data_IF_220332871513
#
_entry.id   IF_220332871513
#
_cell.length_a   1.000
_cell.length_b   1.000
_cell.length_c   1.000
_cell.angle_alpha   90.00
_cell.angle_beta   90.00
_cell.angle_gamma   90.00
#
_symmetry.space_group_name_H-M   'P 1'
#
loop_
_entity.id
_entity.type
_entity.pdbx_description
1 polymer ?
#
# COMPACT_ATOMS: atom_id res chain seq x y z
N UNK A 1 30.57 -0.02 -8.88
CA UNK A 1 28.90 -0.25 -9.44
C UNK A 1 27.97 1.02 -8.23
N UNK A 2 27.55 2.18 -7.97
CA UNK A 2 27.05 2.69 -7.27
C UNK A 2 25.46 1.97 -7.28
N UNK A 3 25.08 1.28 -6.42
CA UNK A 3 23.56 1.10 -5.53
C UNK A 3 23.26 2.26 -5.59
N UNK A 4 22.67 2.67 -6.88
CA UNK A 4 21.37 3.78 -6.84
C UNK A 4 19.62 2.60 -6.72
N UNK A 5 19.00 2.99 -5.53
CA UNK A 5 17.79 2.05 -5.62
C UNK A 5 17.48 1.37 -4.13
N UNK A 6 18.73 2.15 -3.31
CA UNK A 6 18.60 1.61 -1.55
C UNK A 6 17.78 2.16 -0.72
N UNK A 7 17.56 1.27 0.21
CA UNK A 7 16.44 1.33 1.16
C UNK A 7 15.70 3.16 1.39
N UNK A 8 17.26 3.89 1.81
CA UNK A 8 17.21 5.15 2.35
C UNK A 8 16.81 6.14 0.77
N UNK A 9 17.02 6.11 -0.19
CA UNK A 9 16.30 6.61 -1.35
C UNK A 9 15.08 6.02 -1.66
N UNK A 10 14.56 5.16 -1.17
CA UNK A 10 12.74 4.67 -1.13
C UNK A 10 12.39 5.61 0.05
N UNK A 11 12.72 5.53 1.13
CA UNK A 11 12.83 6.56 2.39
C UNK A 11 12.03 7.43 2.12
N UNK A 12 13.19 8.45 1.66
CA UNK A 12 12.96 9.50 1.25
C UNK A 12 11.93 9.85 0.22
N UNK A 13 11.93 9.32 -0.92
CA UNK A 13 10.53 9.35 -2.14
C UNK A 13 9.30 8.92 -0.68
N UNK A 14 9.12 8.35 0.09
CA UNK A 14 8.17 8.11 0.85
C UNK A 14 7.95 9.23 1.36
N UNK A 15 8.85 9.88 2.34
CA UNK A 15 8.15 11.23 2.35
C UNK A 15 7.82 12.14 1.97
N UNK A 16 8.82 12.57 0.73
CA UNK A 16 7.88 13.14 -0.16
C UNK A 16 6.53 13.02 -0.52
N UNK A 17 6.24 11.60 -0.89
CA UNK A 17 4.68 11.37 -1.17
C UNK A 17 3.95 11.68 -0.06
N UNK A 18 4.22 11.58 1.60
CA UNK A 18 3.71 11.81 2.30
C UNK A 18 3.37 13.52 2.49
N UNK A 19 4.35 14.51 2.45
CA UNK A 19 4.03 16.09 1.88
C UNK A 19 2.97 15.69 0.79
N UNK A 20 3.16 15.13 -0.51
CA UNK A 20 2.10 15.21 -1.72
C UNK A 20 0.66 15.31 -0.97
N UNK A 21 0.47 14.11 0.38
CA UNK A 21 -0.89 13.55 0.63
C UNK A 21 -1.44 14.15 1.85
N UNK A 22 -0.37 15.17 1.88
CA UNK A 22 -0.96 16.27 3.54
C UNK A 22 -0.79 14.63 4.60
N UNK A 23 0.43 13.90 5.10
CA UNK A 23 0.44 13.20 5.62
C UNK A 23 1.20 13.31 6.41
N UNK A 24 1.33 13.22 7.91
CA UNK A 24 2.67 12.63 8.83
C UNK A 24 3.04 11.39 8.55
N UNK A 25 4.43 11.77 9.04
CA UNK A 25 5.69 10.23 8.58
C UNK A 25 6.31 10.35 9.99
N UNK A 26 6.38 9.06 10.36
CA UNK A 26 6.88 8.57 11.12
C UNK A 26 8.13 7.66 11.03
N UNK A 27 9.33 7.52 11.23
CA UNK A 27 10.20 6.46 11.54
C UNK A 27 10.98 6.07 12.17
N UNK A 28 11.44 4.67 11.86
CA UNK A 28 11.61 3.66 13.28
C UNK A 28 12.36 2.90 12.62
N UNK A 29 13.87 2.61 12.64
CA UNK A 29 14.91 1.54 12.12
C UNK A 29 14.48 1.41 11.06
N UNK A 30 13.93 0.23 10.56
CA UNK A 30 13.23 -0.63 9.17
C UNK A 30 11.81 -0.40 8.61
N UNK A 31 10.98 0.21 9.21
CA UNK A 31 9.71 0.78 9.74
C UNK A 31 9.26 2.19 9.22
N UNK A 32 8.93 2.67 7.88
CA UNK A 32 8.09 4.27 7.70
C UNK A 32 6.54 3.99 8.15
N UNK A 33 5.84 4.99 8.96
CA UNK A 33 4.70 5.03 9.14
C UNK A 33 4.09 6.58 8.55
N UNK A 34 3.08 6.30 7.42
CA UNK A 34 2.55 7.28 6.81
C UNK A 34 0.90 7.35 7.16
N UNK A 35 0.46 8.45 7.99
CA UNK A 35 -0.67 8.90 8.94
C UNK A 35 -1.41 9.74 7.90
N UNK A 36 -2.58 9.63 7.02
CA UNK A 36 -3.08 10.83 6.80
C UNK A 36 -3.98 11.45 7.58
N UNK A 37 -3.61 13.27 7.17
CA UNK A 37 -4.75 13.77 8.16
C UNK A 37 -6.25 14.34 8.26
N UNK A 38 -6.58 13.49 6.75
CA UNK A 38 -7.88 13.83 6.10
C UNK A 38 -9.03 12.56 6.55
N UNK A 39 -7.88 11.52 7.03
CA UNK A 39 -8.60 10.33 7.31
C UNK A 39 -8.62 10.36 9.02
N UNK A 40 -9.99 10.11 9.74
CA UNK A 40 -10.16 9.94 11.03
C UNK A 40 -8.96 8.84 11.79
N UNK A 41 -8.42 9.09 13.07
CA UNK A 41 -7.59 8.27 13.43
C UNK A 41 -7.74 7.18 13.72
N UNK A 42 -9.00 6.82 13.67
CA UNK A 42 -9.47 5.49 14.27
C UNK A 42 -10.01 4.22 13.15
N UNK A 43 -9.49 5.18 12.19
CA UNK A 43 -9.79 4.39 10.75
C UNK A 43 -8.52 3.93 10.40
N UNK A 44 -8.36 2.47 9.87
CA UNK A 44 -6.72 1.98 9.49
C UNK A 44 -6.77 2.29 8.47
N UNK A 45 -7.40 2.52 7.52
CA UNK A 45 -7.29 3.11 5.83
C UNK A 45 -6.57 4.36 5.80
N UNK A 46 -6.63 5.02 6.95
CA UNK A 46 -5.65 6.27 6.76
C UNK A 46 -4.07 6.20 7.32
N UNK A 47 -3.74 4.76 7.46
CA UNK A 47 -2.36 4.54 7.85
C UNK A 47 -1.67 3.18 6.87
N UNK A 48 -0.41 3.65 6.45
CA UNK A 48 0.49 2.99 5.86
C UNK A 48 1.98 2.49 6.28
N UNK A 49 2.22 1.50 6.80
CA UNK A 49 3.05 0.77 7.40
C UNK A 49 4.22 0.29 6.49
N UNK A 50 5.04 1.01 5.95
CA UNK A 50 6.45 0.08 4.67
C UNK A 50 7.42 -0.22 5.87
N UNK A 51 7.62 -1.24 5.70
CA UNK A 51 8.58 -2.38 6.58
C UNK A 51 9.70 -2.69 5.71
N UNK A 52 11.06 -2.84 5.65
CA UNK A 52 11.62 -3.25 5.09
C UNK A 52 11.70 -5.29 5.44
N UNK A 53 11.64 -5.39 4.04
CA UNK A 53 11.15 -7.22 4.18
C UNK A 53 12.39 -7.51 3.99
N UNK A 54 13.27 -7.66 2.72
CA UNK A 54 14.71 -7.60 2.89
C UNK A 54 15.21 -6.55 2.15
N UNK A 55 16.85 -6.85 1.38
CA UNK A 55 17.27 -5.86 0.59
C UNK A 55 16.81 -5.05 -0.28
N UNK A 56 15.94 -5.70 -1.47
CA UNK A 56 15.33 -4.97 -1.94
C UNK A 56 13.77 -4.83 -2.19
N UNK A 57 12.93 -5.46 -1.38
CA UNK A 57 11.46 -5.31 -1.16
C UNK A 57 10.65 -5.13 0.22
N UNK A 58 10.01 -4.40 -0.19
CA UNK A 58 8.88 -4.16 1.19
C UNK A 58 8.18 -4.83 1.47
N UNK A 59 7.59 -4.88 2.62
CA UNK A 59 6.26 -4.94 3.23
C UNK A 59 5.45 -4.28 2.86
N UNK A 60 4.11 -3.58 2.41
CA UNK A 60 3.14 -2.68 2.89
C UNK A 60 1.77 -3.28 3.23
N UNK A 61 1.76 -2.69 4.55
CA UNK A 61 0.68 -3.30 4.90
C UNK A 61 -0.61 -1.56 5.74
N UNK A 62 -1.77 -1.91 5.37
CA UNK A 62 -2.97 -0.95 5.66
C UNK A 62 -4.28 -1.40 5.90
N UNK A 63 -5.18 -0.84 6.79
CA UNK A 63 -6.69 -0.98 6.72
C UNK A 63 -6.73 -2.16 7.56
N UNK A 64 -7.55 -3.05 7.16
CA UNK A 64 -7.67 -4.38 8.32
C UNK A 64 -7.10 -5.22 7.88
N UNK A 65 -6.70 -6.17 6.46
CA UNK A 65 -6.01 -6.88 5.97
C UNK A 65 -5.27 -6.78 5.01
N UNK A 66 -4.92 -5.51 4.06
CA UNK A 66 -3.91 -5.31 3.12
C UNK A 66 -2.40 -5.42 3.44
N UNK A 67 -1.75 -6.48 3.17
CA UNK A 67 -0.73 -6.87 3.38
C UNK A 67 -0.15 -7.20 2.54
N UNK A 68 0.95 -6.55 1.39
CA UNK A 68 1.78 -7.17 0.49
C UNK A 68 3.17 -6.86 0.29
N UNK A 69 4.54 -7.66 -0.12
CA UNK A 69 5.70 -8.02 -0.28
C UNK A 69 5.97 -7.50 -1.85
N UNK A 70 6.51 -5.87 -2.56
CA UNK A 70 6.70 -5.92 -3.64
C UNK A 70 8.42 -4.68 -3.53
N UNK A 71 8.55 -4.66 -4.23
CA UNK A 71 10.21 -4.44 -5.01
C UNK A 71 9.71 -2.88 -4.61
N UNK A 72 11.43 -2.15 -3.91
CA UNK A 72 12.03 -0.59 -4.09
C UNK A 72 12.75 -0.52 -4.36
N UNK A 73 13.40 -1.91 -5.52
CA UNK A 73 14.64 -1.52 -6.25
C UNK A 73 14.14 -1.85 -7.85
N UNK A 74 14.05 -0.44 -8.62
CA UNK A 74 13.67 -0.74 -10.11
C UNK A 74 15.16 -1.11 -10.80
N UNK A 75 15.42 -2.09 -11.89
CA UNK A 75 15.66 -2.02 -13.08
C UNK A 75 15.86 -1.30 -14.17
N UNK A 76 14.82 -0.23 -14.14
CA UNK A 76 14.36 0.65 -15.18
C UNK A 76 14.20 2.28 -14.25
N UNK A 77 15.53 2.95 -13.77
CA UNK A 77 15.26 3.95 -13.00
C UNK A 77 14.50 5.41 -13.49
N UNK A 78 13.96 5.26 -14.87
CA UNK A 78 12.75 6.23 -15.16
C UNK A 78 11.49 6.64 -14.54
N UNK A 79 10.69 5.46 -13.91
CA UNK A 79 9.80 5.45 -13.25
C UNK A 79 10.05 4.98 -11.63
N UNK A 80 8.95 5.28 -10.92
CA UNK A 80 9.02 5.09 -9.87
C UNK A 80 9.14 3.56 -9.35
N UNK A 81 9.52 3.20 -8.18
CA UNK A 81 9.85 2.02 -7.80
C UNK A 81 8.36 1.21 -7.45
N UNK A 82 8.29 -0.19 -7.56
CA UNK A 82 6.98 -0.55 -7.63
C UNK A 82 6.74 -0.22 -6.06
N UNK A 83 7.04 -0.76 -4.85
CA UNK A 83 6.32 -0.37 -3.88
C UNK A 83 6.15 1.08 -3.36
N UNK A 84 6.53 2.36 -4.40
CA UNK A 84 6.49 3.90 -4.15
C UNK A 84 5.26 3.60 -4.92
N UNK A 85 4.81 3.16 -6.06
CA UNK A 85 3.98 3.53 -6.63
C UNK A 85 2.48 2.75 -6.36
N UNK A 86 2.75 1.47 -5.59
CA UNK A 86 1.57 0.75 -4.64
C UNK A 86 1.52 1.58 -3.53
N UNK A 87 2.44 2.35 -2.38
CA UNK A 87 2.09 3.61 -1.23
C UNK A 87 1.05 4.41 -2.30
N UNK A 88 1.36 4.90 -3.38
CA UNK A 88 0.71 6.32 -4.14
C UNK A 88 -0.42 5.85 -4.28
N UNK A 89 -0.74 4.44 -4.92
CA UNK A 89 -2.27 3.86 -5.22
C UNK A 89 -3.26 4.00 -4.42
N UNK A 90 -2.59 3.53 -2.89
CA UNK A 90 -3.74 3.74 -1.53
C UNK A 90 -3.76 4.95 -0.99
N UNK A 91 -2.87 5.75 -1.35
CA UNK A 91 -3.47 7.10 -1.14
C UNK A 91 -4.38 7.76 -1.96
N UNK A 92 -4.40 7.18 -3.43
CA UNK A 92 -5.20 7.68 -4.08
C UNK A 92 -6.73 6.99 -4.03
N UNK A 93 -6.62 6.43 -3.11
CA UNK A 93 -8.06 5.64 -3.07
C UNK A 93 -8.22 4.43 -4.07
N UNK A 94 -6.77 4.35 -5.23
CA UNK A 94 -7.14 3.25 -5.94
C UNK A 94 -6.37 1.61 -5.34
N UNK A 95 -7.28 1.78 -4.20
CA UNK A 95 -6.76 -0.01 -3.40
C UNK A 95 -8.15 -0.28 -3.26
N UNK A 96 -8.42 -2.00 -2.84
CA UNK A 96 -9.26 -2.24 -2.07
C UNK A 96 -8.80 -3.49 -1.62
N UNK A 97 -10.00 -3.87 -0.47
CA UNK A 97 -9.62 -5.01 0.16
C UNK A 97 -10.91 -5.60 0.42
N UNK A 98 -10.82 -6.92 0.30
CA UNK A 98 -12.13 -7.83 0.84
C UNK A 98 -11.99 -9.10 1.36
N UNK A 99 -13.19 -9.02 2.31
CA UNK A 99 -13.22 -10.16 2.96
C UNK A 99 -14.24 -11.45 1.93
N UNK A 100 -13.75 -12.74 1.90
CA UNK A 100 -14.99 -13.92 1.51
C UNK A 100 -15.62 -14.28 2.17
N UNK A 101 -16.94 -14.33 2.20
CA UNK A 101 -17.60 -14.73 2.81
C UNK A 101 -18.54 -15.85 2.22
N UNK A 102 -18.67 -16.98 2.61
CA UNK A 102 -18.96 -18.59 2.18
C UNK A 102 -20.79 -18.20 2.58
N UNK A 103 -21.09 -19.10 1.68
CA UNK A 103 -22.86 -19.27 2.44
C UNK A 103 -23.67 -19.14 3.68
N UNK A 104 -22.86 -19.95 4.87
CA UNK A 104 -22.97 -19.86 6.12
C UNK A 104 -23.01 -18.57 6.73
N UNK A 105 -22.26 -17.69 6.12
CA UNK A 105 -22.02 -15.88 6.30
C UNK A 105 -20.72 -16.09 7.07
N UNK A 106 -19.85 -16.68 7.42
CA UNK A 106 -18.76 -17.26 7.46
C UNK A 106 -17.33 -16.18 7.06
N UNK A 107 -16.83 -15.86 7.50
CA UNK A 107 -15.58 -14.99 6.64
C UNK A 107 -14.39 -16.27 6.47
N UNK A 108 -14.22 -16.21 5.50
CA UNK A 108 -13.33 -17.70 4.56
C UNK A 108 -12.12 -17.11 3.92
N UNK A 109 -11.85 -16.12 3.73
CA UNK A 109 -10.18 -15.77 3.19
C UNK A 109 -10.09 -13.66 2.76
N UNK A 110 -9.24 -13.48 2.67
CA UNK A 110 -9.10 -12.04 2.17
C UNK A 110 -8.84 -12.16 1.06
N UNK A 111 -9.09 -11.22 -0.14
CA UNK A 111 -8.27 -10.59 -1.49
C UNK A 111 -8.46 -9.51 -1.02
N UNK A 112 -7.30 -8.77 -1.94
CA UNK A 112 -6.56 -7.65 -2.08
C UNK A 112 -5.87 -7.26 -3.28
N UNK A 113 -6.98 -5.65 -3.51
CA UNK A 113 -6.14 -5.11 -5.42
C UNK A 113 -5.80 -3.82 -4.52
N UNK A 114 -4.72 -3.21 -5.55
CA UNK A 114 -4.57 -2.37 -6.01
C UNK A 114 -4.25 -2.27 -7.09
N UNK A 115 -4.11 -0.45 -7.99
CA UNK A 115 -4.41 -0.40 -9.20
C UNK A 115 -3.64 1.17 -9.16
N UNK A 116 -2.90 1.24 -10.33
CA UNK A 116 -2.20 2.30 -10.53
C UNK A 116 -1.23 2.31 -11.99
N UNK A 117 -0.26 3.78 -11.95
CA UNK A 117 0.39 3.69 -13.79
C UNK A 117 1.20 2.73 -13.35
N UNK A 118 1.48 1.71 -14.34
CA UNK A 118 2.82 0.49 -14.04
C UNK A 118 2.15 -0.21 -13.74
N UNK A 119 0.79 -1.03 -13.15
CA UNK A 119 0.13 -2.49 -13.28
C UNK A 119 -0.84 -2.63 -12.08
N UNK A 120 -0.72 -3.71 -11.60
CA UNK A 120 -1.96 -4.11 -10.60
C UNK A 120 -1.36 -4.84 -9.55
N UNK A 121 -1.47 -5.03 -8.33
CA UNK A 121 -1.14 -5.74 -7.32
C UNK A 121 -2.63 -6.42 -6.86
N UNK A 122 -2.59 -7.55 -6.96
CA UNK A 122 -3.27 -8.31 -6.37
C UNK A 122 -2.82 -9.54 -5.45
N UNK A 123 -3.07 -10.12 -4.49
CA UNK A 123 -2.96 -10.86 -3.54
C UNK A 123 -4.30 -11.89 -3.32
N UNK A 124 -4.07 -13.10 -3.25
CA UNK A 124 -5.20 -14.32 -3.18
C UNK A 124 -5.96 -14.59 -4.40
N UNK A 125 -7.24 -15.40 -4.30
CA UNK A 125 -7.83 -16.00 -5.32
C UNK A 125 -8.95 -15.40 -5.75
N UNK A 126 -8.70 -14.20 -7.22
CA UNK A 126 -9.95 -13.37 -7.13
C UNK A 126 -10.94 -14.27 -8.37
N UNK A 127 -10.85 -15.52 -8.76
CA UNK A 127 -11.76 -16.41 -9.18
C UNK A 127 -12.72 -17.54 -8.02
N UNK A 128 -12.64 -17.11 -6.96
CA UNK A 128 -13.76 -17.64 -5.96
C UNK A 128 -14.46 -17.33 -5.90
N UNK A 129 -15.54 -18.10 -5.76
CA UNK A 129 -17.29 -18.24 -6.43
C UNK A 129 -17.79 -17.45 -5.38
N UNK A 130 -17.13 -17.36 -3.42
CA UNK A 130 -17.40 -16.84 -2.59
C UNK A 130 -18.25 -15.55 -2.28
N UNK A 131 -19.32 -15.05 -1.75
CA UNK A 131 -19.49 -13.67 -1.71
C UNK A 131 -18.44 -12.60 -1.29
N UNK A 132 -18.37 -11.54 -2.12
CA UNK A 132 -17.55 -10.32 -1.14
C UNK A 132 -18.14 -9.09 -0.68
N UNK A 133 -17.72 -9.21 0.76
CA UNK A 133 -17.66 -7.67 0.77
C UNK A 133 -16.39 -6.77 0.73
N UNK A 134 -16.44 -5.56 -0.02
CA UNK A 134 -15.37 -4.83 -0.57
C UNK A 134 -15.54 -3.82 0.19
N UNK A 135 -14.38 -3.39 0.18
CA UNK A 135 -13.83 -1.73 0.82
C UNK A 135 -13.18 -1.05 0.28
N UNK A 136 -13.26 0.17 -0.04
CA UNK A 136 -12.84 0.85 -1.31
C UNK A 136 -12.05 1.85 -0.07
N UNK A 137 -10.16 2.02 -0.32
CA UNK A 137 -9.69 2.79 0.42
C UNK A 137 -10.19 4.27 0.04
N UNK A 138 -10.45 4.97 0.94
CA UNK A 138 -10.27 6.33 1.00
C UNK A 138 -9.36 7.19 0.59
N UNK A 139 -9.62 8.67 -0.64
CA UNK A 139 -8.33 9.19 -0.79
C UNK A 139 -7.61 9.89 0.48
N UNK A 140 -6.68 10.41 0.21
CA UNK A 140 -6.12 11.02 1.36
C UNK A 140 -6.03 12.62 1.50
N UNK A 141 -6.16 13.23 -0.01
CA UNK A 141 -6.78 14.83 -0.36
C UNK A 141 -8.14 14.32 -1.28
N UNK A 142 -7.77 15.35 -1.60
CA UNK A 142 -9.41 15.80 -2.52
C UNK A 142 -8.33 16.30 -3.92
N UNK A 143 -7.19 16.92 -3.74
CA UNK A 143 -7.17 17.50 -5.03
C UNK A 143 -6.82 16.67 -6.03
N UNK A 144 -7.99 17.05 -7.17
CA UNK A 144 -8.08 16.39 -8.50
C UNK A 144 -6.58 16.95 -9.56
#
# INVERSE_FOLDING_TARGET
MSEQGGWDEFVVALCDLAVKYDADTFLHESLVLLTARAIPPGDKAGRIAVTRFDDEAARIETGWCFNIVTDYVAEDTSQPVPALRLVEAICRGDAEEHCLIDEDGRWVGVLLNAWGQGGNWMSGDHDRLEKRATRRFPRWNDDE
#
